data_IF_179761237835
#
_entry.id   IF_179761237835
#
_cell.length_a   1.000
_cell.length_b   1.000
_cell.length_c   1.000
_cell.angle_alpha   90.00
_cell.angle_beta   90.00
_cell.angle_gamma   90.00
#
_symmetry.space_group_name_H-M   'P 1'
#
loop_
_entity.id
_entity.type
_entity.pdbx_description
1 polymer ?
#
# COMPACT_ATOMS: atom_id res chain seq x y z
N UNK A 1 -25.81 9.56 45.38
CA UNK A 1 -26.38 8.19 45.57
C UNK A 1 -26.88 7.84 43.83
N UNK A 2 -26.17 7.13 42.82
CA UNK A 2 -26.47 6.06 42.00
C UNK A 2 -26.69 7.40 40.48
N UNK A 3 -25.42 7.77 39.39
CA UNK A 3 -24.94 6.86 38.61
C UNK A 3 -26.05 6.75 37.63
N UNK A 4 -25.77 7.42 36.31
CA UNK A 4 -25.36 6.79 34.92
C UNK A 4 -26.72 6.18 33.98
N UNK A 5 -26.80 6.55 32.99
CA UNK A 5 -27.21 5.99 31.73
C UNK A 5 -26.84 6.37 30.40
N UNK A 6 -25.63 6.75 30.20
CA UNK A 6 -25.14 6.84 28.61
C UNK A 6 -25.46 5.45 27.62
N UNK A 7 -26.43 6.09 27.07
CA UNK A 7 -27.02 5.37 26.36
C UNK A 7 -25.80 4.90 25.04
N UNK A 8 -25.39 3.37 25.10
CA UNK A 8 -24.74 2.23 24.63
C UNK A 8 -26.02 2.45 22.97
N UNK A 9 -25.24 2.71 22.30
CA UNK A 9 -25.97 2.22 20.85
C UNK A 9 -25.80 0.86 20.46
N UNK A 10 -26.85 0.13 20.25
CA UNK A 10 -27.02 -1.32 20.47
C UNK A 10 -26.14 -2.18 18.91
N UNK A 11 -25.42 -2.87 19.56
CA UNK A 11 -24.45 -3.37 18.17
C UNK A 11 -25.95 -4.29 17.03
N UNK A 12 -25.86 -3.13 16.22
CA UNK A 12 -26.49 -3.94 14.88
C UNK A 12 -25.31 -5.18 14.24
N UNK A 13 -26.33 -6.17 13.58
CA UNK A 13 -25.71 -7.14 13.06
C UNK A 13 -24.86 -7.05 11.99
N UNK A 14 -23.55 -7.82 11.59
CA UNK A 14 -22.65 -7.62 10.75
C UNK A 14 -23.00 -8.04 9.63
N UNK A 15 -23.72 -7.35 8.50
CA UNK A 15 -24.27 -7.86 7.36
C UNK A 15 -23.07 -7.87 6.30
N UNK A 16 -23.02 -8.70 5.19
CA UNK A 16 -22.28 -8.71 4.59
C UNK A 16 -21.83 -7.40 3.66
N UNK A 17 -20.82 -7.03 3.33
CA UNK A 17 -19.88 -5.80 2.58
C UNK A 17 -19.63 -5.33 4.22
N UNK A 18 -18.75 -5.28 4.77
CA UNK A 18 -18.04 -4.27 6.20
C UNK A 18 -16.80 -4.14 5.52
N UNK A 19 -16.25 -2.86 6.14
CA UNK A 19 -15.34 -2.29 5.16
C UNK A 19 -14.26 -2.05 6.88
N UNK A 20 -12.92 -2.46 6.96
CA UNK A 20 -11.81 -2.02 8.29
C UNK A 20 -11.50 -0.60 7.71
N UNK A 21 -11.85 0.27 8.20
CA UNK A 21 -11.19 1.49 8.22
C UNK A 21 -9.98 1.87 9.27
N UNK A 22 -9.06 2.05 9.50
CA UNK A 22 -8.33 2.62 10.60
C UNK A 22 -7.39 3.53 9.91
N UNK A 23 -6.94 4.87 10.52
CA UNK A 23 -6.52 5.71 10.20
C UNK A 23 -5.87 6.16 11.30
N UNK A 24 -4.24 6.66 11.13
CA UNK A 24 -3.53 7.12 12.32
C UNK A 24 -4.45 8.41 12.66
N UNK A 25 -4.71 9.25 14.06
CA UNK A 25 -5.56 10.30 14.45
C UNK A 25 -4.44 11.36 14.10
N UNK A 26 -4.45 11.93 12.80
CA UNK A 26 -3.43 13.35 12.84
C UNK A 26 -3.29 14.09 13.66
N UNK A 27 -2.34 14.59 14.27
CA UNK A 27 -1.79 15.10 15.23
C UNK A 27 -0.57 15.21 15.96
N UNK A 28 0.25 13.97 15.71
CA UNK A 28 1.26 13.46 16.26
C UNK A 28 2.22 13.33 14.89
N UNK A 29 3.40 13.80 14.45
CA UNK A 29 4.58 13.54 13.42
C UNK A 29 4.67 12.34 14.07
N UNK A 30 5.19 12.28 15.16
CA UNK A 30 5.66 11.17 15.93
C UNK A 30 4.67 9.63 16.30
N UNK A 31 3.73 9.54 15.54
CA UNK A 31 2.50 8.55 15.27
C UNK A 31 3.41 7.46 14.47
N UNK A 32 3.45 6.41 15.04
CA UNK A 32 3.88 5.61 14.19
C UNK A 32 2.75 4.07 14.32
N UNK A 33 1.57 4.43 13.67
CA UNK A 33 0.51 3.52 12.93
C UNK A 33 1.36 2.01 12.60
N UNK A 34 1.83 1.53 13.32
CA UNK A 34 1.84 0.05 12.77
C UNK A 34 0.46 -0.88 12.69
N UNK A 35 0.48 -1.42 11.67
CA UNK A 35 -1.01 -2.39 11.65
C UNK A 35 -0.60 -3.53 10.99
N UNK A 36 -1.29 -4.77 10.92
CA UNK A 36 -0.96 -6.42 10.77
C UNK A 36 -2.61 -6.82 10.71
N UNK A 37 -3.13 -7.06 9.88
CA UNK A 37 -4.50 -7.61 9.40
C UNK A 37 -4.03 -9.12 9.15
N UNK A 38 -4.91 -10.16 9.85
CA UNK A 38 -5.45 -11.34 10.00
C UNK A 38 -6.98 -11.72 9.74
N UNK A 39 -7.22 -12.16 8.83
CA UNK A 39 -8.77 -12.88 8.81
C UNK A 39 -9.15 -13.22 10.25
N UNK A 40 -8.35 -13.37 11.22
CA UNK A 40 -8.91 -13.63 12.75
C UNK A 40 -8.88 -12.96 13.51
N UNK A 41 -8.44 -11.31 13.42
CA UNK A 41 -8.92 -10.82 14.53
C UNK A 41 -8.51 -9.16 13.95
N UNK A 42 -10.11 -8.47 14.31
CA UNK A 42 -9.73 -7.21 14.59
C UNK A 42 -10.51 -7.29 16.17
N UNK A 43 -9.69 -6.71 16.88
CA UNK A 43 -9.05 -6.46 18.51
C UNK A 43 -9.90 -5.43 18.61
N UNK A 44 -11.33 -5.24 18.72
CA UNK A 44 -11.71 -4.12 19.82
C UNK A 44 -12.58 -4.44 21.08
N UNK A 45 -11.94 -3.40 21.93
CA UNK A 45 -12.67 -3.86 23.45
C UNK A 45 -13.73 -4.88 23.81
N UNK A 46 -13.80 -6.19 24.08
CA UNK A 46 -15.09 -7.36 24.07
C UNK A 46 -15.35 -8.14 23.62
N UNK A 47 -14.82 -8.41 22.14
CA UNK A 47 -15.20 -9.67 21.34
C UNK A 47 -14.14 -9.77 19.99
N UNK A 48 -13.54 -11.22 20.21
CA UNK A 48 -13.15 -11.46 18.88
C UNK A 48 -14.04 -12.54 18.07
N UNK A 49 -14.40 -11.20 16.83
CA UNK A 49 -15.59 -11.43 16.05
C UNK A 49 -14.57 -12.14 14.93
N UNK A 50 -14.32 -13.27 14.24
CA UNK A 50 -14.06 -13.99 13.40
C UNK A 50 -14.29 -13.24 11.78
N UNK A 51 -13.89 -12.42 11.30
CA UNK A 51 -14.14 -11.35 9.95
C UNK A 51 -14.10 -12.28 8.76
N UNK A 52 -14.89 -13.23 9.10
CA UNK A 52 -15.25 -14.26 7.31
C UNK A 52 -15.57 -13.48 6.55
N UNK A 53 -16.64 -12.29 6.50
CA UNK A 53 -17.50 -11.47 5.65
C UNK A 53 -16.81 -10.23 4.83
N UNK A 54 -15.59 -9.24 5.76
CA UNK A 54 -14.72 -8.38 5.28
C UNK A 54 -13.76 -8.79 4.18
N UNK A 55 -14.44 -7.73 3.25
CA UNK A 55 -13.90 -8.36 1.83
C UNK A 55 -12.77 -6.97 1.32
N UNK A 56 -13.03 -5.92 1.95
CA UNK A 56 -12.06 -4.59 1.50
C UNK A 56 -11.30 -4.60 3.19
N UNK A 57 -10.03 -3.90 2.86
CA UNK A 57 -9.46 -3.60 3.88
C UNK A 57 -8.79 -2.10 3.50
N UNK A 58 -9.07 -0.82 4.96
CA UNK A 58 -8.43 0.59 4.32
C UNK A 58 -7.72 1.15 5.72
N UNK A 59 -6.40 0.64 5.32
CA UNK A 59 -5.02 1.31 6.60
C UNK A 59 -4.53 2.64 5.91
N UNK A 60 -4.60 3.41 6.28
CA UNK A 60 -3.42 4.54 6.51
C UNK A 60 -2.76 4.82 7.91
N UNK A 61 -1.44 4.80 7.21
CA UNK A 61 -0.63 5.29 8.18
C UNK A 61 -0.45 7.07 8.45
N UNK A 62 0.39 7.23 9.11
CA UNK A 62 0.30 8.73 9.51
C UNK A 62 1.85 9.93 9.43
N UNK A 63 2.25 10.32 10.06
CA UNK A 63 3.34 11.45 9.03
C UNK A 63 4.87 10.57 9.21
N UNK A 64 5.33 9.61 9.76
CA UNK A 64 5.94 8.97 10.24
C UNK A 64 6.31 7.28 9.66
N UNK A 65 7.68 7.04 9.98
CA UNK A 65 7.72 5.64 9.66
C UNK A 65 7.02 4.62 10.04
N UNK A 66 6.24 3.98 9.00
CA UNK A 66 4.89 2.63 8.87
C UNK A 66 5.22 1.68 8.56
N UNK A 67 5.13 0.55 9.70
CA UNK A 67 4.99 -0.70 8.86
C UNK A 67 3.27 -1.18 8.85
N UNK A 68 2.64 -1.50 8.16
CA UNK A 68 1.29 -1.76 7.07
C UNK A 68 1.37 -3.04 6.84
N UNK A 69 0.63 -4.44 7.31
CA UNK A 69 0.90 -5.54 6.75
C UNK A 69 -0.20 -6.38 6.92
N UNK A 70 -0.85 -6.55 5.63
CA UNK A 70 -1.88 -6.98 5.33
C UNK A 70 -1.80 -8.20 5.05
N UNK A 71 -0.42 -8.99 4.95
CA UNK A 71 -0.25 -10.07 4.33
C UNK A 71 -1.31 -11.46 4.59
N UNK A 72 -1.96 -11.53 5.94
CA UNK A 72 -3.13 -12.33 6.24
C UNK A 72 -4.18 -12.20 6.34
N UNK A 73 -4.43 -10.94 5.36
CA UNK A 73 -6.10 -10.68 4.64
C UNK A 73 -6.55 -11.42 3.82
N UNK A 74 -7.57 -12.05 3.53
CA UNK A 74 -8.03 -12.56 2.63
C UNK A 74 -9.01 -12.10 1.67
N UNK A 75 -9.37 -10.84 1.54
CA UNK A 75 -10.12 -9.79 0.97
C UNK A 75 -9.14 -8.98 0.28
N UNK A 76 -9.31 -7.92 -0.34
CA UNK A 76 -9.11 -6.45 -1.10
C UNK A 76 -8.25 -5.61 -0.01
N UNK A 77 -7.28 -4.75 -0.25
CA UNK A 77 -6.89 -3.76 0.45
C UNK A 77 -6.57 -2.59 -0.10
N UNK A 78 -6.36 -1.45 0.67
CA UNK A 78 -5.96 0.14 0.29
C UNK A 78 -5.17 0.13 1.09
N UNK A 79 -3.86 0.23 0.83
CA UNK A 79 -2.43 0.65 1.90
C UNK A 79 -2.40 2.11 1.68
N UNK A 80 -2.15 3.25 2.42
CA UNK A 80 -1.66 3.87 2.60
C UNK A 80 -0.34 4.48 3.40
N UNK A 81 0.70 4.99 2.99
CA UNK A 81 1.85 5.50 4.12
C UNK A 81 1.71 6.57 4.59
N UNK A 82 1.31 7.92 3.72
CA UNK A 82 1.43 8.90 3.83
C UNK A 82 3.01 9.51 4.26
N UNK A 83 3.41 9.77 5.29
CA UNK A 83 4.77 10.80 5.30
C UNK A 83 5.59 9.60 6.04
N UNK A 84 6.83 9.59 5.64
CA UNK A 84 8.17 8.74 6.10
C UNK A 84 8.45 7.75 5.45
N UNK A 85 9.42 7.01 5.58
CA UNK A 85 10.51 5.87 5.41
C UNK A 85 8.69 4.57 5.23
N UNK A 86 8.15 4.34 4.83
CA UNK A 86 7.24 3.26 5.02
C UNK A 86 7.19 2.03 4.69
N UNK A 87 6.57 0.92 4.79
CA UNK A 87 6.80 -0.81 4.21
C UNK A 87 5.04 -1.17 4.65
N UNK A 88 4.55 -0.71 3.33
CA UNK A 88 3.92 -1.62 2.88
C UNK A 88 3.13 -3.32 2.73
N UNK A 89 2.46 -3.90 2.97
CA UNK A 89 2.55 -5.46 2.13
C UNK A 89 0.90 -5.75 2.06
N UNK A 90 0.76 -5.87 0.98
CA UNK A 90 -0.66 -6.18 0.29
C UNK A 90 -1.28 -8.09 0.94
N UNK A 91 -2.02 -8.33 0.67
CA UNK A 91 -2.61 -9.35 0.83
C UNK A 91 -2.51 -10.28 -0.41
N UNK A 92 -3.75 -11.11 -0.73
CA UNK A 92 -3.43 -12.07 -1.76
C UNK A 92 -4.76 -12.15 -2.62
N UNK A 93 -5.45 -10.98 -2.96
CA UNK A 93 -5.63 -10.16 -3.90
C UNK A 93 -5.60 -8.98 -4.69
N UNK A 94 -6.23 -8.49 -5.74
CA UNK A 94 -6.00 -7.49 -6.09
C UNK A 94 -6.18 -5.82 -5.05
N UNK A 95 -4.81 -5.52 -4.71
CA UNK A 95 -4.61 -4.66 -3.91
C UNK A 95 -4.30 -3.20 -4.21
N UNK A 96 -4.53 -2.49 -3.31
CA UNK A 96 -3.74 -0.66 -4.00
C UNK A 96 -3.35 0.13 -3.03
N UNK A 97 -1.88 -0.05 -3.04
CA UNK A 97 -0.55 0.68 -2.12
C UNK A 97 -0.80 1.61 -2.75
N UNK A 98 0.39 2.88 -1.63
CA UNK A 98 0.76 4.11 -1.64
C UNK A 98 1.09 4.44 -0.65
N UNK A 99 2.59 4.90 -0.71
CA UNK A 99 3.75 5.38 0.37
C UNK A 99 3.27 6.89 0.14
N UNK A 100 3.27 7.81 -0.75
CA UNK A 100 3.02 8.78 -0.84
C UNK A 100 4.70 9.65 -0.61
N UNK A 101 4.68 10.28 0.62
CA UNK A 101 6.20 10.92 0.80
C UNK A 101 7.23 10.35 1.41
N UNK A 102 8.25 10.07 1.07
CA UNK A 102 9.29 8.81 1.86
C UNK A 102 10.00 7.93 0.85
N UNK A 103 11.04 7.68 1.40
CA UNK A 103 11.85 6.35 0.53
C UNK A 103 11.04 5.15 1.63
N UNK A 104 10.45 4.19 0.28
CA UNK A 104 8.80 3.32 1.04
C UNK A 104 9.44 2.18 0.01
N UNK A 105 8.69 1.37 0.87
CA UNK A 105 8.95 -0.09 0.20
C UNK A 105 7.90 -0.60 0.29
N UNK A 106 7.40 -1.18 -0.78
CA UNK A 106 5.86 -1.66 -1.49
C UNK A 106 5.67 -2.95 -2.17
N UNK A 107 4.99 -3.72 -1.45
CA UNK A 107 4.75 -5.06 -1.48
C UNK A 107 3.28 -5.56 -2.11
N UNK A 108 3.26 -5.92 -3.58
CA UNK A 108 1.40 -6.17 -4.08
C UNK A 108 1.60 -7.49 -3.33
N UNK A 109 2.38 -8.70 -3.50
CA UNK A 109 1.95 -9.77 -3.68
C UNK A 109 1.42 -10.68 -4.51
N UNK A 110 -0.05 -11.70 -4.16
CA UNK A 110 -0.63 -12.09 -5.67
C UNK A 110 -1.95 -11.14 -5.69
N UNK A 111 -2.19 -11.20 -6.83
CA UNK A 111 -3.25 -10.41 -7.35
C UNK A 111 -3.18 -9.34 -8.38
N UNK A 112 -3.90 -8.43 -9.44
CA UNK A 112 -3.77 -7.79 -10.44
C UNK A 112 -3.24 -6.35 -9.38
N UNK A 113 -2.01 -5.77 -8.70
CA UNK A 113 -1.96 -4.36 -7.94
C UNK A 113 -1.97 -3.15 -8.77
N UNK A 114 -2.30 -2.57 -7.67
CA UNK A 114 -1.85 -1.36 -8.04
C UNK A 114 -1.39 -0.25 -7.29
N UNK A 115 -0.15 -0.31 -7.53
CA UNK A 115 1.09 0.20 -6.46
C UNK A 115 1.63 1.91 -7.19
N UNK A 116 1.24 3.01 -5.80
CA UNK A 116 1.81 4.13 -6.60
C UNK A 116 2.80 4.70 -5.13
N UNK A 117 4.11 4.60 -5.24
CA UNK A 117 5.10 4.71 -4.47
C UNK A 117 5.07 6.31 -4.11
N UNK A 118 5.69 7.03 -5.05
CA UNK A 118 4.93 8.53 -4.66
C UNK A 118 5.98 9.42 -4.81
N UNK A 119 6.90 10.29 -3.68
CA UNK A 119 8.43 10.88 -3.86
C UNK A 119 9.07 10.25 -2.92
N UNK A 120 10.20 10.54 -3.39
CA UNK A 120 11.60 9.66 -2.54
C UNK A 120 11.88 8.21 -3.39
N UNK A 121 13.31 7.76 -2.72
CA UNK A 121 14.23 6.77 -3.83
C UNK A 121 13.20 5.47 -3.41
N UNK A 122 12.47 4.76 -3.83
CA UNK A 122 11.50 3.95 -3.23
C UNK A 122 12.05 2.62 -4.27
N UNK A 123 11.15 1.16 -3.40
CA UNK A 123 11.43 -0.23 -3.84
C UNK A 123 9.81 -0.80 -3.62
N UNK A 124 9.62 -1.30 -4.64
CA UNK A 124 8.05 -1.81 -5.65
C UNK A 124 8.68 -3.10 -5.88
N UNK A 125 7.83 -4.09 -5.37
CA UNK A 125 7.46 -5.51 -6.19
C UNK A 125 5.99 -5.60 -6.29
N UNK A 126 5.61 -5.86 -7.49
CA UNK A 126 4.12 -6.14 -8.00
C UNK A 126 3.92 -8.14 -7.36
N UNK A 127 4.70 -9.07 -7.76
CA UNK A 127 4.94 -10.20 -7.32
C UNK A 127 4.13 -11.34 -8.48
N UNK A 128 3.02 -11.65 -8.02
CA UNK A 128 2.06 -12.16 -9.15
C UNK A 128 0.85 -12.15 -9.28
N UNK A 129 0.64 -11.70 -10.67
CA UNK A 129 -0.81 -11.14 -11.71
C UNK A 129 -0.20 -10.44 -12.38
N UNK A 130 -1.06 -9.65 -12.94
CA UNK A 130 -0.99 -8.17 -13.74
C UNK A 130 -1.13 -6.85 -13.04
N UNK A 131 0.37 -6.40 -12.87
CA UNK A 131 0.37 -5.34 -11.72
C UNK A 131 0.52 -4.21 -12.64
N UNK A 132 -0.01 -2.96 -11.85
CA UNK A 132 0.53 -1.79 -12.22
C UNK A 132 1.07 -0.64 -11.25
N UNK A 133 2.34 -0.39 -11.40
CA UNK A 133 3.42 -0.20 -10.62
C UNK A 133 4.01 1.30 -10.93
N UNK A 134 3.82 2.05 -10.78
CA UNK A 134 4.53 3.18 -10.45
C UNK A 134 5.22 4.24 -9.45
N UNK A 135 6.57 4.28 -9.96
CA UNK A 135 7.49 5.27 -8.55
C UNK A 135 7.11 6.61 -8.34
N UNK A 136 7.06 7.02 -9.63
CA UNK A 136 6.24 8.95 -9.48
C UNK A 136 7.95 9.76 -9.62
N UNK A 137 8.34 9.85 -8.31
CA UNK A 137 9.33 10.85 -8.30
C UNK A 137 10.10 10.17 -7.32
N UNK A 138 11.82 10.52 -7.59
CA UNK A 138 12.80 9.98 -6.84
C UNK A 138 13.62 8.61 -8.01
N UNK A 139 14.36 7.80 -7.36
CA UNK A 139 15.34 7.02 -8.26
C UNK A 139 14.88 5.46 -7.78
N UNK A 140 13.83 5.32 -8.22
CA UNK A 140 12.99 4.15 -8.19
C UNK A 140 13.93 2.41 -8.57
N UNK A 141 13.37 1.40 -7.81
CA UNK A 141 13.90 0.00 -8.17
C UNK A 141 12.27 -0.35 -7.94
N UNK A 142 11.53 -0.42 -9.01
CA UNK A 142 10.43 -1.51 -9.69
C UNK A 142 10.74 -3.08 -10.35
N UNK A 143 10.01 -3.84 -9.64
CA UNK A 143 10.14 -5.29 -10.11
C UNK A 143 8.36 -5.47 -10.30
N UNK A 144 8.01 -5.48 -11.26
CA UNK A 144 6.94 -6.14 -11.87
C UNK A 144 6.86 -7.65 -11.28
N UNK A 145 7.48 -8.69 -11.29
CA UNK A 145 7.20 -10.08 -10.97
C UNK A 145 6.71 -10.78 -12.04
N UNK A 146 6.31 -11.82 -11.97
CA UNK A 146 5.26 -12.66 -12.64
C UNK A 146 3.67 -12.02 -13.24
N UNK A 147 3.86 -12.29 -14.65
CA UNK A 147 2.63 -11.86 -15.08
C UNK A 147 2.95 -10.38 -16.48
N UNK A 148 1.56 -9.76 -17.12
CA UNK A 148 1.45 -8.66 -17.91
C UNK A 148 1.43 -7.73 -17.14
N UNK A 149 2.77 -7.31 -16.73
CA UNK A 149 2.96 -5.92 -15.77
C UNK A 149 3.12 -4.51 -17.01
N UNK A 150 2.78 -3.74 -16.13
CA UNK A 150 2.64 -1.86 -16.59
C UNK A 150 3.77 -1.48 -15.66
N UNK A 151 5.21 -0.57 -15.72
CA UNK A 151 6.04 -0.17 -15.02
C UNK A 151 6.05 1.09 -15.29
N UNK A 152 5.83 2.12 -15.17
CA UNK A 152 6.31 3.33 -15.13
C UNK A 152 7.42 4.14 -13.64
N UNK A 153 8.80 4.34 -13.72
CA UNK A 153 9.55 4.72 -12.62
C UNK A 153 9.22 6.31 -12.32
N UNK A 154 8.74 7.49 -13.52
CA UNK A 154 8.46 8.55 -13.27
C UNK A 154 9.71 9.29 -13.64
N UNK A 155 9.94 10.11 -12.80
CA UNK A 155 10.72 10.93 -13.00
C UNK A 155 12.47 10.60 -12.06
N UNK A 156 13.08 10.36 -12.32
CA UNK A 156 14.74 10.40 -11.88
C UNK A 156 15.64 8.73 -12.17
N UNK A 157 16.37 8.47 -12.13
CA UNK A 157 17.28 7.63 -12.41
C UNK A 157 16.67 6.15 -11.57
N UNK A 158 15.45 5.70 -12.61
CA UNK A 158 15.08 4.21 -12.13
C UNK A 158 15.14 2.97 -12.75
N UNK A 159 15.22 2.19 -11.56
CA UNK A 159 15.26 0.78 -12.11
C UNK A 159 14.24 0.02 -12.44
N UNK A 160 13.52 -0.61 -13.40
CA UNK A 160 12.39 -1.51 -13.97
C UNK A 160 12.71 -2.77 -14.27
N UNK A 161 12.20 -3.91 -14.09
CA UNK A 161 12.57 -5.31 -14.44
C UNK A 161 11.19 -5.83 -14.12
N UNK A 162 10.40 -6.27 -15.70
CA UNK A 162 9.67 -7.19 -15.75
C UNK A 162 10.74 -8.62 -15.99
N UNK A 163 9.70 -9.66 -15.00
CA UNK A 163 10.52 -11.40 -14.85
C UNK A 163 9.69 -11.64 -15.95
N UNK A 164 8.47 -12.20 -15.55
CA UNK A 164 7.77 -13.16 -16.64
C UNK A 164 6.59 -12.52 -17.48
N UNK A 165 6.85 -11.96 -18.69
CA UNK A 165 5.34 -11.39 -19.53
C UNK A 165 5.97 -10.49 -20.83
N UNK A 166 4.77 -9.99 -21.05
CA UNK A 166 4.82 -8.95 -21.84
C UNK A 166 4.80 -7.93 -21.40
N UNK A 167 5.47 -7.65 -20.09
CA UNK A 167 5.54 -6.03 -19.60
C UNK A 167 5.52 -4.91 -20.29
N UNK A 168 5.07 -3.72 -19.99
CA UNK A 168 5.24 -2.52 -20.73
C UNK A 168 5.76 -2.00 -19.89
N UNK A 169 7.10 -1.24 -19.61
CA UNK A 169 8.09 -0.46 -18.63
C UNK A 169 8.42 0.75 -19.88
N UNK A 170 8.08 1.89 -19.16
CA UNK A 170 8.52 3.16 -19.35
C UNK A 170 9.62 3.95 -18.29
N UNK A 171 10.78 3.78 -18.67
CA UNK A 171 11.68 4.65 -17.54
C UNK A 171 11.97 5.69 -18.53
N UNK A 172 11.07 7.21 -18.06
CA UNK A 172 11.84 8.45 -18.70
C UNK A 172 13.19 8.79 -18.38
N UNK A 173 14.18 8.22 -18.84
CA UNK A 173 15.79 8.74 -18.81
C UNK A 173 15.64 10.25 -19.67
N UNK A 174 15.82 11.06 -18.91
CA UNK A 174 16.49 12.63 -18.87
C UNK A 174 17.40 12.49 -20.31
N UNK A 175 16.86 12.57 -21.46
CA UNK A 175 17.79 13.05 -22.73
C UNK A 175 18.76 13.93 -22.21
N UNK A 176 19.85 13.49 -21.55
CA UNK A 176 21.11 14.29 -21.56
C UNK A 176 21.55 14.92 -23.11
N UNK A 177 21.57 16.29 -23.36
CA UNK A 177 20.97 16.41 -24.82
C UNK A 177 23.04 15.98 -25.29
N UNK A 178 23.20 15.45 -25.92
CA UNK A 178 24.57 15.25 -26.72
C UNK A 178 23.97 16.45 -28.30
N UNK A 179 24.47 17.50 -27.31
CA UNK A 179 24.76 18.69 -28.84
C UNK A 179 26.10 18.31 -28.63
N UNK A 180 26.20 17.81 -30.38
CA UNK A 180 27.02 18.04 -31.02
C UNK A 180 27.56 19.20 -31.45
N UNK A 181 29.15 19.76 -30.61
CA UNK A 181 29.78 20.82 -31.42
C UNK A 181 30.05 20.51 -32.72
N UNK A 182 29.53 20.80 -33.56
CA UNK A 182 30.08 20.32 -34.80
C UNK A 182 31.26 21.84 -35.04
N UNK A 183 32.58 21.66 -34.94
CA UNK A 183 33.50 21.97 -35.60
C UNK A 183 33.14 22.46 -36.95
#
# INVERSE_FOLDING_TARGET
>A
MLTGQGGWATCSTVERNDTIKESGDGADPSDHTDFTLIDASLTGSQSTQLLTSIELAILTGGGGKNTIDASGFSGQTTLKGLGGDDSLVGGSNDDTLRGNNGNDTLIGREGNDYVHSGSGDDGVCGGTGNDTLNGNSGNDSILGGAGNDTLRGGSGLDGLLGEDGETASTARAEPNRCRRQRQ
#
